data_IF_280967587505
#
_entry.id   IF_280967587505
#
_cell.length_a   1.000
_cell.length_b   1.000
_cell.length_c   1.000
_cell.angle_alpha   90.00
_cell.angle_beta   90.00
_cell.angle_gamma   90.00
#
_symmetry.space_group_name_H-M   'P 1'
#
loop_
_entity.id
_entity.type
_entity.pdbx_description
1 polymer ?
#
# COMPACT_ATOMS: atom_id res chain seq x y z
N UNK A 1 29.50 -5.26 -0.83
CA UNK A 1 29.02 -5.09 -0.63
C UNK A 1 28.72 -5.16 0.03
N UNK A 2 27.83 -5.22 -0.05
CA UNK A 2 27.32 -4.82 0.69
C UNK A 2 26.65 -5.02 1.06
N UNK A 3 26.17 -4.95 1.28
CA UNK A 3 25.41 -5.02 1.87
C UNK A 3 25.25 -5.17 2.59
N UNK A 4 24.65 -4.94 3.22
CA UNK A 4 24.30 -5.15 3.70
C UNK A 4 23.54 -5.20 4.28
N UNK A 5 23.38 -4.73 4.27
CA UNK A 5 22.15 -4.37 5.51
C UNK A 5 21.99 -5.69 5.85
N UNK A 6 22.27 -5.82 6.16
CA UNK A 6 21.61 -7.04 6.83
C UNK A 6 21.30 -6.59 8.28
N UNK A 7 21.02 -5.85 8.77
CA UNK A 7 20.74 -5.21 10.10
C UNK A 7 19.56 -5.59 10.16
N UNK A 8 18.63 -5.83 8.92
CA UNK A 8 16.94 -5.13 8.60
C UNK A 8 16.47 -6.86 9.39
N UNK A 9 15.59 -6.28 9.96
CA UNK A 9 14.67 -7.55 10.91
C UNK A 9 14.01 -8.47 9.85
N UNK A 10 13.69 -7.49 8.09
CA UNK A 10 12.93 -7.69 7.61
C UNK A 10 13.38 -8.85 6.22
N UNK A 11 13.63 -9.65 5.83
CA UNK A 11 13.82 -10.30 4.64
C UNK A 11 14.11 -9.02 3.44
N UNK A 12 15.15 -8.68 2.64
CA UNK A 12 15.09 -7.49 1.79
C UNK A 12 13.83 -8.05 0.56
N UNK A 13 13.74 -6.96 0.19
CA UNK A 13 12.33 -6.95 -0.62
C UNK A 13 11.16 -7.06 -0.45
N UNK A 14 11.09 -7.66 0.88
CA UNK A 14 9.26 -7.38 1.41
C UNK A 14 8.61 -6.31 1.30
N UNK A 15 9.49 -4.96 1.95
CA UNK A 15 8.57 -4.20 1.30
C UNK A 15 8.52 -3.57 -0.01
N UNK A 16 9.38 -3.75 -1.11
CA UNK A 16 9.43 -3.99 -2.08
C UNK A 16 7.65 -4.48 -2.81
N UNK A 17 7.62 -6.24 -1.96
CA UNK A 17 6.95 -6.56 -2.71
C UNK A 17 5.48 -6.23 -2.18
N UNK A 18 5.40 -5.69 -0.85
CA UNK A 18 4.50 -5.43 -0.83
C UNK A 18 3.74 -4.20 -1.61
N UNK A 19 4.19 -3.50 -1.72
CA UNK A 19 4.10 -2.69 -2.34
C UNK A 19 3.79 -2.62 -4.21
N UNK A 20 4.64 -3.61 -4.38
CA UNK A 20 4.03 -4.01 -5.53
C UNK A 20 2.53 -4.78 -5.76
N UNK A 21 2.36 -5.53 -4.55
CA UNK A 21 0.81 -6.21 -4.68
C UNK A 21 0.07 -5.20 -4.72
N UNK A 22 0.24 -4.05 -3.49
CA UNK A 22 -0.80 -3.37 -4.04
C UNK A 22 -0.73 -1.82 -4.91
N UNK A 23 -0.05 -2.02 -5.31
CA UNK A 23 -0.16 -1.53 -6.59
C UNK A 23 -1.05 -1.91 -7.49
N UNK A 24 -0.62 -3.70 -8.06
CA UNK A 24 -1.58 -3.96 -8.21
C UNK A 24 -2.60 -3.97 -8.40
N UNK A 25 -3.36 -4.43 -7.26
CA UNK A 25 -4.35 -4.58 -6.73
C UNK A 25 -5.34 -2.78 -7.52
N UNK A 26 -4.62 -1.75 -6.57
CA UNK A 26 -5.02 -0.07 -6.98
C UNK A 26 -4.85 -0.39 -8.58
N UNK A 27 -4.20 -0.66 -9.10
CA UNK A 27 -4.53 -0.92 -11.14
C UNK A 27 -5.07 -1.84 -11.69
N UNK A 28 -5.75 -2.60 -10.68
CA UNK A 28 -6.84 -3.43 -11.56
C UNK A 28 -7.67 -2.48 -12.09
N UNK A 29 -8.84 -3.37 -13.18
CA UNK A 29 -9.55 -2.61 -13.38
C UNK A 29 -10.99 -2.13 -12.53
N UNK A 30 -11.24 -3.21 -11.60
CA UNK A 30 -12.27 -3.01 -10.61
C UNK A 30 -12.08 -1.44 -10.21
N UNK A 31 -10.75 -1.70 -9.71
CA UNK A 31 -10.37 -0.56 -8.57
C UNK A 31 -9.91 0.64 -9.46
N UNK A 32 -9.39 1.16 -10.21
CA UNK A 32 -9.67 1.68 -11.62
C UNK A 32 -11.19 2.67 -11.74
N UNK A 33 -11.81 1.75 -11.94
CA UNK A 33 -13.29 2.16 -12.37
C UNK A 33 -13.98 2.70 -11.19
N UNK A 34 -13.58 1.71 -10.08
CA UNK A 34 -14.28 2.44 -8.62
C UNK A 34 -13.59 3.45 -8.03
N UNK A 35 -12.45 4.11 -8.45
CA UNK A 35 -11.30 4.59 -7.69
C UNK A 35 -11.14 4.30 -6.40
N UNK A 36 -11.24 3.16 -5.87
CA UNK A 36 -11.05 2.60 -4.46
C UNK A 36 -10.57 0.99 -4.43
N UNK A 37 -10.18 1.16 -3.56
CA UNK A 37 -9.47 -0.19 -3.36
C UNK A 37 -9.62 -0.90 -2.27
N UNK A 38 -9.89 -2.10 -1.98
CA UNK A 38 -9.69 -2.64 -0.50
C UNK A 38 -8.78 -3.40 0.28
N UNK A 39 -7.69 -2.97 0.55
CA UNK A 39 -6.35 -3.83 1.42
C UNK A 39 -6.50 -4.53 2.34
N UNK A 40 -5.97 -5.42 2.40
CA UNK A 40 -5.62 -6.42 3.63
C UNK A 40 -4.13 -6.73 4.23
N UNK A 41 -3.36 -6.84 5.37
CA UNK A 41 -2.00 -7.19 4.85
C UNK A 41 -2.47 -8.54 5.26
N UNK A 42 -1.61 -9.19 4.86
CA UNK A 42 -1.69 -10.38 4.85
C UNK A 42 -0.22 -11.13 6.41
N UNK A 43 -0.87 -12.59 6.63
CA UNK A 43 0.11 -13.04 7.71
C UNK A 43 1.16 -12.66 8.00
N UNK A 44 2.38 -13.01 6.86
CA UNK A 44 3.75 -12.95 6.55
C UNK A 44 4.16 -11.85 6.42
N UNK A 45 3.48 -10.69 5.99
CA UNK A 45 3.79 -9.04 5.88
C UNK A 45 3.74 -8.46 6.97
N UNK A 46 5.13 -7.77 7.11
CA UNK A 46 5.72 -6.93 8.78
C UNK A 46 4.86 -5.89 8.78
N UNK A 47 4.20 -6.14 10.29
CA UNK A 47 3.51 -4.80 10.44
C UNK A 47 3.89 -3.20 10.24
N UNK A 48 5.06 -2.90 10.21
CA UNK A 48 5.54 -2.02 10.49
C UNK A 48 5.94 -1.66 8.91
N UNK A 49 6.29 -2.56 8.11
CA UNK A 49 6.02 -2.35 6.68
C UNK A 49 4.72 -1.27 6.25
N UNK A 50 3.71 -2.47 6.37
CA UNK A 50 2.45 -2.24 6.09
C UNK A 50 2.11 -0.77 6.59
N UNK A 51 2.48 -0.11 8.01
CA UNK A 51 2.15 0.85 8.23
C UNK A 51 2.80 1.86 7.59
N UNK A 52 4.14 1.72 7.01
CA UNK A 52 4.93 2.50 6.55
C UNK A 52 4.01 2.83 5.18
N UNK A 53 3.95 1.55 4.37
CA UNK A 53 3.26 2.04 3.13
C UNK A 53 2.34 2.69 2.96
N UNK A 54 0.84 2.35 4.04
CA UNK A 54 -0.31 3.54 4.46
C UNK A 54 0.36 5.02 4.39
N UNK A 55 1.05 5.26 4.89
CA UNK A 55 1.65 6.55 5.46
C UNK A 55 2.18 6.94 4.20
N UNK A 56 2.94 6.17 3.36
CA UNK A 56 3.38 6.71 2.31
C UNK A 56 1.77 7.30 0.88
N UNK A 57 1.04 6.11 1.17
CA UNK A 57 -0.09 6.68 0.14
C UNK A 57 -0.85 7.66 0.88
N UNK A 58 -0.60 7.88 1.85
CA UNK A 58 -1.81 8.71 2.63
C UNK A 58 -0.91 9.98 1.75
N UNK A 59 0.58 10.40 2.17
CA UNK A 59 0.86 11.40 2.03
C UNK A 59 0.36 12.21 0.47
N UNK A 60 -0.53 11.20 -0.35
CA UNK A 60 -0.92 11.87 -1.18
C UNK A 60 -2.37 12.88 -1.44
N UNK A 61 -2.16 14.08 -1.92
CA UNK A 61 -3.08 14.70 -1.72
C UNK A 61 -4.67 14.36 -2.03
N UNK A 62 -4.86 13.58 -3.51
CA UNK A 62 -6.14 13.34 -3.73
C UNK A 62 -6.25 11.87 -3.37
N UNK A 63 -5.50 11.35 -2.05
CA UNK A 63 -5.84 9.89 -1.77
C UNK A 63 -6.39 9.71 -0.26
N UNK A 64 -7.27 9.43 0.07
CA UNK A 64 -7.91 8.95 1.49
C UNK A 64 -8.08 7.37 1.96
N UNK A 65 -7.61 7.60 3.10
CA UNK A 65 -7.26 5.70 3.40
C UNK A 65 -8.71 6.22 4.73
N UNK A 66 -9.35 5.05 4.51
CA UNK A 66 -10.20 4.78 5.77
C UNK A 66 -9.94 3.47 6.05
N UNK A 67 -9.95 3.73 7.82
CA UNK A 67 -9.55 2.06 8.22
C UNK A 67 -10.67 1.61 8.88
N UNK A 68 -10.48 -0.03 9.06
CA UNK A 68 -11.99 -0.49 9.02
C UNK A 68 -11.63 -1.76 10.17
N UNK A 69 -12.94 -1.81 11.10
CA UNK A 69 -12.66 -2.70 12.40
C UNK A 69 -11.99 -3.91 11.96
N UNK A 70 -12.19 -4.13 10.88
CA UNK A 70 -11.79 -5.68 10.30
C UNK A 70 -10.39 -6.24 10.18
N UNK A 71 -9.74 -4.45 10.26
CA UNK A 71 -8.12 -4.72 9.80
C UNK A 71 -8.22 -4.47 8.45
N UNK A 72 -8.52 -4.36 7.90
CA UNK A 72 -8.62 -3.60 6.36
C UNK A 72 -8.86 -1.99 6.39
N UNK A 73 -7.93 -1.24 4.92
CA UNK A 73 -8.15 -0.70 5.03
C UNK A 73 -8.70 -0.18 3.34
N UNK A 74 -9.17 0.76 3.47
CA UNK A 74 -9.75 1.55 2.41
C UNK A 74 -9.40 2.36 1.89
N UNK A 75 -8.69 2.25 0.15
CA UNK A 75 -8.39 3.60 0.13
C UNK A 75 -9.15 4.34 -1.32
N UNK A 76 -9.04 5.83 -0.75
CA UNK A 76 -10.19 6.31 -2.44
C UNK A 76 -9.67 7.31 -2.91
N UNK A 77 -9.52 7.27 -4.24
CA UNK A 77 -8.46 8.83 -5.01
C UNK A 77 -9.18 9.20 -5.68
N UNK A 78 -8.90 10.47 -6.08
CA UNK A 78 -9.45 11.40 -6.80
C UNK A 78 -8.25 11.69 -8.16
N UNK A 79 -9.75 11.58 -9.38
CA UNK A 79 -8.00 11.65 -10.52
C UNK A 79 -8.62 13.27 -11.18
N UNK A 80 -7.56 14.17 -10.83
CA UNK A 80 -7.31 15.20 -11.09
C UNK A 80 -8.08 15.44 -12.75
N UNK A 81 -9.25 16.58 -12.53
CA UNK A 81 -9.63 16.60 -14.49
C UNK A 81 -9.02 17.24 -14.98
N UNK A 82 -8.44 17.10 -15.98
CA UNK A 82 -7.36 18.30 -16.41
C UNK A 82 -7.95 18.37 -17.77
N UNK A 83 -8.06 19.47 -18.21
CA UNK A 83 -9.02 20.14 -19.16
C UNK A 83 -8.16 21.10 -19.92
#
# INVERSE_FOLDING_TARGET
MATTSSAATNPPGTYERLGLRIQKIINSPTAQKAKAALIFRLPDEPVDEWERLLEEIAENDNVTLAYRDDGGVQIFWVVPKED
#
